data_IF_294091524945
#
_entry.id   IF_294091524945
#
_cell.length_a   1.000
_cell.length_b   1.000
_cell.length_c   1.000
_cell.angle_alpha   90.00
_cell.angle_beta   90.00
_cell.angle_gamma   90.00
#
_symmetry.space_group_name_H-M   'P 1'
#
loop_
_entity.id
_entity.type
_entity.pdbx_description
1 polymer ?
#
# COMPACT_ATOMS: atom_id res chain seq x y z
N UNK A 1 -6.11 -18.33 -10.01
CA UNK A 1 -6.80 -19.20 -8.76
C UNK A 1 -6.49 -18.23 -7.83
N UNK A 2 -8.52 -17.75 -7.01
CA UNK A 2 -7.77 -16.86 -5.50
C UNK A 2 -7.58 -17.96 -4.28
N UNK A 3 -6.45 -17.10 -3.56
CA UNK A 3 -5.18 -17.66 -2.62
C UNK A 3 -6.21 -18.32 -1.65
N UNK A 4 -5.64 -19.06 -1.12
CA UNK A 4 -6.66 -20.00 0.18
C UNK A 4 -6.48 -19.11 1.15
N UNK A 5 -7.67 -18.72 2.00
CA UNK A 5 -7.92 -18.25 2.77
C UNK A 5 -6.97 -18.70 4.17
N UNK A 6 -6.08 -19.66 4.13
CA UNK A 6 -5.20 -19.88 5.13
C UNK A 6 -3.58 -20.16 5.09
N UNK A 7 -3.57 -19.47 3.35
CA UNK A 7 -2.39 -19.17 2.93
C UNK A 7 -1.50 -18.49 3.78
N UNK A 8 -0.62 -18.51 4.41
CA UNK A 8 0.29 -17.15 5.20
C UNK A 8 0.83 -16.40 4.35
N UNK A 9 0.46 -15.09 5.30
CA UNK A 9 0.39 -14.01 4.69
C UNK A 9 2.23 -13.80 3.91
N UNK A 10 3.27 -14.14 4.76
CA UNK A 10 4.47 -14.57 4.15
C UNK A 10 4.63 -15.00 2.77
N UNK A 11 3.64 -15.54 2.27
CA UNK A 11 4.02 -16.79 1.34
C UNK A 11 3.22 -16.71 0.14
N UNK A 12 2.32 -15.27 0.37
CA UNK A 12 1.71 -14.42 -0.84
C UNK A 12 2.39 -13.78 -1.80
N UNK A 13 1.90 -13.90 -3.35
CA UNK A 13 2.61 -12.94 -3.88
C UNK A 13 2.07 -11.67 -3.97
N UNK A 14 2.76 -10.59 -4.51
CA UNK A 14 2.48 -8.63 -4.26
C UNK A 14 1.18 -8.80 -4.65
N UNK A 15 0.42 -9.95 -5.97
CA UNK A 15 -0.77 -9.37 -6.19
C UNK A 15 -1.83 -10.28 -5.33
N UNK A 16 -1.28 -11.42 -4.63
CA UNK A 16 -2.45 -12.45 -3.91
C UNK A 16 -2.28 -11.46 -2.59
N UNK A 17 -1.69 -10.97 -1.84
CA UNK A 17 -1.49 -9.88 -0.80
C UNK A 17 -2.17 -8.51 -0.93
N UNK A 18 -2.05 -7.90 -1.89
CA UNK A 18 -3.22 -6.69 -2.63
C UNK A 18 -4.51 -7.24 -2.47
N UNK A 19 -4.72 -8.58 -2.88
CA UNK A 19 -6.23 -8.65 -3.15
C UNK A 19 -6.70 -9.01 -1.98
N UNK A 20 -6.05 -9.71 -0.71
CA UNK A 20 -6.06 -9.82 0.21
C UNK A 20 -6.73 -8.45 1.19
N UNK A 21 -5.47 -7.53 0.94
CA UNK A 21 -5.72 -6.22 1.67
C UNK A 21 -7.17 -5.86 1.27
N UNK A 22 -7.73 -5.60 -0.19
CA UNK A 22 -8.41 -5.04 -0.62
C UNK A 22 -10.05 -5.69 -0.05
N UNK A 23 -10.37 -7.36 0.11
CA UNK A 23 -11.24 -7.88 0.54
C UNK A 23 -11.27 -7.75 1.85
N UNK A 24 -10.22 -7.20 2.79
CA UNK A 24 -10.60 -6.71 3.77
C UNK A 24 -10.59 -5.19 4.18
N UNK A 25 -10.62 -4.60 3.18
CA UNK A 25 -10.74 -2.96 3.04
C UNK A 25 -12.50 -3.09 3.26
N UNK A 26 -12.88 -3.78 2.23
CA UNK A 26 -14.39 -4.24 1.59
C UNK A 26 -14.96 -4.40 2.71
N UNK A 27 -14.84 -5.43 3.56
CA UNK A 27 -15.67 -6.20 4.92
C UNK A 27 -15.66 -5.14 6.13
N UNK A 28 -14.12 -4.47 6.01
CA UNK A 28 -14.34 -3.31 6.63
C UNK A 28 -15.19 -1.94 7.07
N UNK A 29 -15.12 -1.85 5.73
CA UNK A 29 -16.36 -0.84 4.60
C UNK A 29 -17.80 -1.11 5.43
N UNK A 30 -18.19 -2.38 4.89
CA UNK A 30 -19.34 -2.35 4.63
C UNK A 30 -20.10 -3.14 6.32
N UNK A 31 -19.26 -2.79 7.19
CA UNK A 31 -20.00 -2.79 8.49
C UNK A 31 -20.81 -1.13 8.86
N UNK A 32 -20.37 -0.54 8.09
CA UNK A 32 -21.08 0.67 8.13
C UNK A 32 -21.40 1.52 10.13
N UNK A 33 -20.39 1.10 10.89
CA UNK A 33 -20.30 1.83 11.99
C UNK A 33 -19.00 2.89 12.30
N UNK A 34 -19.42 3.62 13.27
CA UNK A 34 -18.51 4.48 13.15
C UNK A 34 -17.09 4.16 13.59
N UNK A 35 -17.06 2.79 14.52
CA UNK A 35 -15.63 2.28 14.82
C UNK A 35 -15.02 2.02 13.45
N UNK A 36 -15.79 1.02 12.51
CA UNK A 36 -15.04 0.56 11.21
C UNK A 36 -14.57 1.77 10.45
N UNK A 37 -15.30 3.38 10.33
CA UNK A 37 -15.31 4.61 9.85
C UNK A 37 -13.79 4.79 10.40
N UNK A 38 -13.51 4.81 11.73
CA UNK A 38 -12.55 5.32 12.66
C UNK A 38 -10.53 4.33 12.24
N UNK A 39 -11.18 2.95 11.91
CA UNK A 39 -10.25 2.30 12.01
C UNK A 39 -9.99 2.18 10.19
N UNK A 40 -10.73 3.03 9.47
CA UNK A 40 -10.46 2.79 7.78
C UNK A 40 -9.47 4.40 7.58
N UNK A 41 -9.86 5.55 8.48
CA UNK A 41 -8.80 6.36 8.45
C UNK A 41 -7.67 6.28 9.28
N UNK A 42 -7.57 5.47 10.03
CA UNK A 42 -5.74 4.41 10.70
C UNK A 42 -5.13 4.04 9.52
N UNK A 43 -5.84 2.92 9.05
CA UNK A 43 -5.55 2.32 7.94
C UNK A 43 -4.91 3.17 6.48
N UNK A 44 -5.47 4.42 6.15
CA UNK A 44 -5.36 5.35 5.21
C UNK A 44 -3.79 5.80 5.59
N UNK A 45 -3.83 6.55 6.71
CA UNK A 45 -2.88 7.10 7.37
C UNK A 45 -1.07 6.02 7.42
N UNK A 46 -1.74 4.96 7.91
CA UNK A 46 -0.81 3.54 8.09
C UNK A 46 -0.13 3.69 6.48
N UNK A 47 -1.13 3.40 5.38
CA UNK A 47 -0.60 2.66 4.32
C UNK A 47 -0.08 4.05 3.78
N UNK A 48 -0.37 5.15 3.61
CA UNK A 48 0.57 6.71 3.49
C UNK A 48 1.89 6.60 4.06
N UNK A 49 2.21 6.01 5.30
CA UNK A 49 3.61 5.80 5.58
C UNK A 49 4.80 4.66 4.67
N UNK A 50 3.71 3.78 4.80
CA UNK A 50 4.36 2.72 4.02
C UNK A 50 4.36 2.78 2.86
N UNK A 51 3.77 3.56 1.66
CA UNK A 51 3.78 4.15 0.47
C UNK A 51 5.51 4.99 0.14
N UNK A 52 5.70 6.12 1.30
CA UNK A 52 6.93 6.53 1.62
C UNK A 52 8.19 5.55 1.89
N UNK A 53 8.15 4.94 2.87
CA UNK A 53 9.13 3.92 3.15
C UNK A 53 9.07 2.81 1.92
N UNK A 54 8.27 2.17 1.06
CA UNK A 54 8.22 1.72 -0.11
C UNK A 54 8.64 2.48 -0.94
N UNK A 55 8.57 3.88 -1.39
CA UNK A 55 9.24 4.71 -2.32
C UNK A 55 10.83 4.65 -2.09
N UNK A 56 11.01 4.94 -0.38
CA UNK A 56 12.38 5.42 -0.13
C UNK A 56 13.26 3.77 -0.75
N UNK A 57 12.66 2.90 0.15
CA UNK A 57 13.64 1.23 -0.70
C UNK A 57 13.83 1.34 -1.75
N UNK A 58 12.27 1.29 -3.25
CA UNK A 58 12.87 1.61 -4.27
C UNK A 58 13.58 2.82 -4.69
N UNK A 59 13.61 3.67 -4.60
CA UNK A 59 14.64 4.83 -4.84
C UNK A 59 16.20 4.25 -4.24
N UNK A 60 16.21 3.32 -3.32
CA UNK A 60 17.72 3.42 -2.56
C UNK A 60 18.34 1.70 -3.68
N UNK A 61 17.61 0.94 -4.07
CA UNK A 61 18.62 -0.13 -4.87
C UNK A 61 17.88 0.36 -6.37
N UNK A 62 17.12 1.41 -6.65
CA UNK A 62 16.92 1.39 -8.21
C UNK A 62 17.61 2.81 -8.41
N UNK A 63 16.57 4.22 -8.49
CA UNK A 63 16.82 5.58 -8.42
C UNK A 63 15.07 6.04 -8.54
N UNK A 64 15.22 7.96 -7.40
CA UNK A 64 14.14 8.28 -7.77
C UNK A 64 13.52 8.24 -9.15
N UNK A 65 14.45 8.06 -10.22
CA UNK A 65 13.41 8.23 -11.61
C UNK A 65 12.36 7.01 -11.84
N UNK A 66 12.82 5.70 -11.20
CA UNK A 66 12.38 4.58 -11.52
C UNK A 66 10.93 4.52 -10.45
N UNK A 67 10.86 5.57 -9.12
CA UNK A 67 9.97 5.73 -8.38
C UNK A 67 8.95 6.66 -9.12
N UNK A 68 9.17 7.94 -9.72
CA UNK A 68 8.58 8.46 -10.71
C UNK A 68 7.82 7.78 -11.92
N UNK A 69 8.85 6.78 -12.95
CA UNK A 69 8.08 6.06 -13.52
C UNK A 69 6.91 5.35 -13.13
N UNK A 70 6.93 4.41 -11.74
CA UNK A 70 5.87 3.49 -11.10
C UNK A 70 4.53 4.66 -10.87
N UNK A 71 4.41 5.45 -9.98
CA UNK A 71 3.97 6.85 -9.52
C UNK A 71 3.17 7.25 -10.46
N UNK A 72 3.59 7.16 -11.43
CA UNK A 72 3.15 8.09 -12.76
C UNK A 72 3.40 9.79 -12.11
N UNK A 73 4.28 10.15 -12.36
CA UNK A 73 4.92 11.82 -11.91
C UNK A 73 6.12 11.74 -12.22
N UNK A 74 6.41 12.96 -11.91
CA UNK A 74 8.15 13.69 -12.19
C UNK A 74 9.17 13.12 -11.58
N UNK A 75 10.52 13.16 -11.91
CA UNK A 75 11.42 12.63 -10.77
C UNK A 75 11.64 13.63 -9.67
N UNK A 76 11.30 14.77 -10.18
CA UNK A 76 11.20 15.95 -8.97
C UNK A 76 10.26 15.81 -8.24
N UNK A 77 9.28 15.41 -8.36
CA UNK A 77 8.23 15.29 -7.53
C UNK A 77 7.69 14.50 -6.82
N UNK A 78 7.91 13.25 -7.38
CA UNK A 78 8.19 11.89 -6.52
C UNK A 78 9.40 12.60 -5.16
N UNK A 79 10.65 12.60 -5.84
CA UNK A 79 11.63 13.04 -4.80
C UNK A 79 11.32 14.00 -3.87
N UNK A 80 10.30 15.10 -4.05
CA UNK A 80 9.62 16.17 -3.13
C UNK A 80 8.54 15.33 -1.85
N UNK A 81 8.28 14.65 -2.49
CA UNK A 81 7.39 13.84 -1.86
C UNK A 81 7.89 13.04 -0.85
N UNK A 82 8.85 11.94 -0.98
CA UNK A 82 8.95 10.63 -0.15
C UNK A 82 10.45 10.63 0.24
N UNK A 83 11.13 11.95 0.04
CA UNK A 83 12.58 11.68 0.52
C UNK A 83 12.71 11.92 1.63
N UNK A 84 11.49 12.40 2.52
CA UNK A 84 11.63 12.34 4.17
C UNK A 84 10.80 11.59 4.68
#
# INVERSE_FOLDING_TARGET
MPADPDTPVDAMTEGELAAHIYRSIDELSARGTREAFAELLRVVAYTGEKVGEAARLLATANSWAQVAEVSGTSKQAAWERWRS
#
